data_IF_150655237298
#
_entry.id   IF_150655237298
#
_cell.length_a   1.000
_cell.length_b   1.000
_cell.length_c   1.000
_cell.angle_alpha   90.00
_cell.angle_beta   90.00
_cell.angle_gamma   90.00
#
_symmetry.space_group_name_H-M   'P 1'
#
loop_
_entity.id
_entity.type
_entity.pdbx_description
1 polymer ?
#
# COMPACT_ATOMS: atom_id res chain seq x y z
N UNK A 1 -15.34 22.11 -15.62
CA UNK A 1 -15.56 20.94 -14.91
C UNK A 1 -15.61 21.47 -13.01
N UNK A 2 -16.42 20.69 -12.87
CA UNK A 2 -16.75 20.24 -10.89
C UNK A 2 -15.41 19.73 -10.69
N UNK A 3 -15.24 20.04 -8.63
CA UNK A 3 -14.12 19.75 -8.43
C UNK A 3 -14.19 17.65 -8.01
N UNK A 4 -15.64 17.26 -8.48
CA UNK A 4 -16.00 15.76 -8.62
C UNK A 4 -15.33 15.47 -9.64
N UNK A 5 -15.25 16.16 -10.82
CA UNK A 5 -15.06 15.94 -12.05
C UNK A 5 -13.27 15.57 -12.32
N UNK A 6 -13.26 16.97 -11.69
CA UNK A 6 -11.81 16.77 -11.58
C UNK A 6 -11.21 15.92 -10.83
N UNK A 7 -11.56 15.65 -9.55
CA UNK A 7 -11.10 14.53 -8.69
C UNK A 7 -11.02 12.98 -8.88
N UNK A 8 -12.30 12.61 -9.95
CA UNK A 8 -12.18 11.39 -10.49
C UNK A 8 -11.77 11.40 -11.51
N UNK A 9 -10.94 12.00 -12.28
CA UNK A 9 -10.29 12.36 -13.78
C UNK A 9 -9.15 11.84 -13.09
N UNK A 10 -8.44 13.01 -12.32
CA UNK A 10 -7.43 12.88 -11.49
C UNK A 10 -6.82 11.46 -10.93
N UNK A 11 -8.19 10.98 -10.43
CA UNK A 11 -7.87 9.15 -9.62
C UNK A 11 -7.75 8.22 -10.64
N UNK A 12 -8.42 8.59 -11.63
CA UNK A 12 -8.60 7.42 -12.65
C UNK A 12 -7.25 7.58 -13.28
N UNK A 13 -6.29 9.03 -13.80
CA UNK A 13 -5.14 8.49 -14.18
C UNK A 13 -4.66 7.94 -13.46
N UNK A 14 -4.60 8.30 -12.06
CA UNK A 14 -3.55 7.68 -10.75
C UNK A 14 -3.84 6.31 -10.88
N UNK A 15 -5.42 5.56 -11.17
CA UNK A 15 -5.51 4.44 -11.03
C UNK A 15 -4.54 3.48 -12.15
N UNK A 16 -4.58 4.20 -13.54
CA UNK A 16 -3.66 3.96 -14.76
C UNK A 16 -2.13 3.53 -14.14
N UNK A 17 -2.09 4.75 -13.43
CA UNK A 17 -0.16 4.16 -13.69
C UNK A 17 -0.23 3.14 -12.29
N UNK A 18 -1.11 2.83 -11.34
CA UNK A 18 -1.39 1.82 -10.54
C UNK A 18 -1.16 0.70 -11.28
N UNK A 19 -2.19 0.19 -12.04
CA UNK A 19 -2.06 -1.07 -13.20
C UNK A 19 -0.79 -1.04 -13.82
N UNK A 20 -0.48 -0.25 -13.89
CA UNK A 20 1.21 -0.20 -14.78
C UNK A 20 2.19 -0.72 -13.51
N UNK A 21 2.16 -0.31 -12.24
CA UNK A 21 2.84 -1.25 -11.46
C UNK A 21 2.54 -2.74 -10.90
N UNK A 22 1.03 -3.01 -10.90
CA UNK A 22 0.79 -4.30 -11.31
C UNK A 22 1.26 -5.10 -12.47
N UNK A 23 1.22 -4.68 -13.33
CA UNK A 23 2.27 -5.46 -14.53
C UNK A 23 3.62 -5.91 -14.61
N UNK A 24 3.97 -4.81 -14.14
CA UNK A 24 5.39 -4.89 -13.22
C UNK A 24 5.60 -5.92 -12.68
N UNK A 25 5.03 -6.19 -11.10
CA UNK A 25 4.72 -7.13 -10.47
C UNK A 25 4.64 -8.50 -11.13
N UNK A 26 3.26 -8.49 -11.94
CA UNK A 26 3.00 -9.50 -12.47
C UNK A 26 4.38 -10.12 -13.36
N UNK A 27 4.90 -9.77 -14.26
CA UNK A 27 5.93 -9.79 -15.27
C UNK A 27 7.03 -10.21 -14.02
N UNK A 28 7.28 -9.62 -12.88
CA UNK A 28 8.45 -10.10 -11.51
C UNK A 28 8.27 -11.68 -11.32
N UNK A 29 6.86 -11.84 -11.25
CA UNK A 29 6.54 -13.32 -10.94
C UNK A 29 6.32 -14.40 -11.77
N UNK A 30 6.52 -13.81 -13.09
CA UNK A 30 6.04 -15.39 -14.08
C UNK A 30 7.21 -14.72 -15.51
N UNK A 31 7.75 -13.97 -16.10
CA UNK A 31 8.23 -13.64 -16.93
C UNK A 31 9.93 -12.99 -16.50
N UNK A 32 9.92 -12.53 -15.57
CA UNK A 32 11.06 -11.90 -15.81
C UNK A 32 12.31 -12.59 -15.20
N UNK A 33 13.54 -11.92 -16.33
CA UNK A 33 14.78 -13.06 -15.83
C UNK A 33 15.43 -12.88 -14.26
N UNK A 34 15.84 -13.96 -13.63
CA UNK A 34 16.40 -13.86 -12.57
C UNK A 34 17.57 -13.00 -12.37
N UNK A 35 18.32 -12.32 -13.04
CA UNK A 35 19.50 -11.36 -13.12
C UNK A 35 18.65 -9.94 -12.95
N UNK A 36 17.30 -9.38 -13.20
CA UNK A 36 16.79 -8.29 -13.18
C UNK A 36 16.15 -7.88 -12.20
N UNK A 37 16.53 -8.48 -11.16
CA UNK A 37 15.71 -7.99 -9.85
C UNK A 37 15.90 -6.66 -9.48
N UNK A 38 17.36 -6.23 -9.64
CA UNK A 38 17.88 -5.19 -8.66
C UNK A 38 16.90 -4.01 -9.95
N UNK A 39 17.46 -4.29 -11.20
CA UNK A 39 16.54 -3.11 -12.15
C UNK A 39 15.00 -2.93 -11.98
N UNK A 40 14.56 -3.72 -11.69
CA UNK A 40 13.30 -4.13 -11.37
C UNK A 40 12.79 -3.37 -10.15
N UNK A 41 13.78 -3.49 -8.82
CA UNK A 41 13.30 -2.69 -8.04
C UNK A 41 13.74 -1.31 -7.68
N UNK A 42 14.04 -0.86 -8.70
CA UNK A 42 14.38 0.50 -9.33
C UNK A 42 13.15 0.64 -10.08
N UNK A 43 12.49 0.03 -11.28
CA UNK A 43 11.31 0.49 -11.76
C UNK A 43 10.07 0.57 -10.59
N UNK A 44 10.54 -0.51 -9.73
CA UNK A 44 9.21 -0.48 -8.69
C UNK A 44 9.18 0.95 -7.81
N UNK A 45 10.90 1.37 -7.35
CA UNK A 45 10.84 2.48 -6.75
C UNK A 45 10.30 3.83 -7.19
N UNK A 46 10.61 4.21 -8.86
CA UNK A 46 10.49 5.10 -9.67
C UNK A 46 8.78 5.05 -9.77
N UNK A 47 7.95 4.14 -10.00
CA UNK A 47 6.71 4.05 -10.40
C UNK A 47 5.80 4.41 -8.66
N UNK A 48 6.34 3.98 -7.49
CA UNK A 48 5.84 4.44 -6.60
C UNK A 48 6.24 5.85 -6.08
N UNK A 49 7.50 6.54 -6.65
CA UNK A 49 7.49 8.28 -6.19
C UNK A 49 6.88 8.89 -6.97
N UNK A 50 6.16 8.73 -8.09
CA UNK A 50 4.95 8.88 -9.41
C UNK A 50 3.53 9.10 -8.35
N UNK A 51 3.43 7.66 -8.11
CA UNK A 51 1.88 7.39 -7.47
C UNK A 51 2.06 7.79 -6.15
N UNK A 52 3.23 8.03 -5.49
CA UNK A 52 3.09 8.84 -4.18
C UNK A 52 2.99 9.99 -4.41
N UNK A 53 3.28 10.85 -4.96
CA UNK A 53 3.43 12.66 -5.63
C UNK A 53 2.04 12.70 -6.15
N UNK A 54 1.56 11.90 -6.65
CA UNK A 54 -0.27 12.18 -7.34
C UNK A 54 -0.98 12.07 -6.03
N UNK A 55 -0.88 10.58 -5.02
CA UNK A 55 -1.55 10.46 -4.06
C UNK A 55 -1.87 11.49 -2.65
N UNK A 56 -0.67 12.23 -2.36
CA UNK A 56 -0.69 12.97 -2.21
C UNK A 56 -0.61 14.91 -2.29
N UNK A 57 -1.31 14.50 -3.65
CA UNK A 57 -0.87 15.71 -4.64
C UNK A 57 -2.32 17.11 -3.60
N UNK A 58 -1.79 18.10 -3.21
CA UNK A 58 -3.01 19.24 -2.52
C UNK A 58 -3.80 19.44 -2.57
N UNK A 59 -4.13 19.35 -4.46
CA UNK A 59 -5.16 19.37 -5.29
C UNK A 59 -6.72 18.78 -4.57
N UNK A 60 -6.08 17.01 -4.36
CA UNK A 60 -7.31 16.32 -4.06
C UNK A 60 -7.84 16.94 -2.91
N UNK A 61 -6.86 17.03 -1.61
CA UNK A 61 -7.60 17.92 -0.32
C UNK A 61 -8.69 19.14 -0.94
N UNK A 62 -8.09 20.16 -1.48
CA UNK A 62 -9.06 20.98 -1.97
C UNK A 62 -10.43 20.73 -2.99
N UNK A 63 -10.52 19.70 -3.87
CA UNK A 63 -11.90 19.17 -4.33
C UNK A 63 -12.43 18.66 -3.06
N UNK A 64 -11.96 17.36 -2.33
CA UNK A 64 -12.30 16.75 -1.33
C UNK A 64 -12.99 17.93 -0.14
N UNK A 65 -12.43 18.95 0.12
CA UNK A 65 -13.24 19.72 0.96
C UNK A 65 -14.09 20.74 0.44
N UNK A 66 -14.30 20.98 -0.68
CA UNK A 66 -15.54 21.65 -1.48
C UNK A 66 -16.69 20.55 -1.96
N UNK A 67 -16.59 19.29 -1.57
CA UNK A 67 -17.63 18.53 -2.24
C UNK A 67 -18.83 18.27 -1.03
N UNK A 68 -20.05 18.65 -1.53
CA UNK A 68 -21.39 18.24 -0.68
C UNK A 68 -21.19 16.33 -0.91
N UNK A 69 -21.69 15.46 -0.27
CA UNK A 69 -22.06 14.28 -0.26
C UNK A 69 -22.91 14.21 -1.12
N UNK A 70 -22.91 13.42 -1.94
CA UNK A 70 -23.23 12.90 -3.03
C UNK A 70 -24.60 12.29 -2.85
N UNK A 71 -25.76 12.25 -2.92
CA UNK A 71 -26.87 10.88 -2.91
C UNK A 71 -26.45 9.78 -3.58
N UNK A 72 -25.51 9.93 -4.53
CA UNK A 72 -25.11 8.56 -5.24
C UNK A 72 -24.06 7.71 -4.14
N UNK A 73 -24.63 6.35 -4.20
CA UNK A 73 -23.68 5.76 -3.28
C UNK A 73 -22.41 5.20 -4.03
N UNK A 74 -22.67 4.95 -5.19
CA UNK A 74 -21.40 4.28 -5.98
C UNK A 74 -20.15 5.75 -5.35
N UNK A 75 -20.93 6.89 -6.16
CA UNK A 75 -19.76 8.16 -5.98
C UNK A 75 -19.23 8.58 -4.66
N UNK A 76 -20.20 8.42 -3.61
CA UNK A 76 -19.46 8.44 -2.19
C UNK A 76 -18.85 7.42 -1.92
N UNK A 77 -19.12 6.33 -2.00
CA UNK A 77 -17.64 5.43 -2.03
C UNK A 77 -16.88 5.28 -2.68
N UNK A 78 -16.88 5.98 -4.20
CA UNK A 78 -15.32 6.44 -4.93
C UNK A 78 -14.64 7.63 -4.05
N UNK A 79 -15.13 8.51 -3.65
CA UNK A 79 -14.59 9.70 -2.61
C UNK A 79 -14.17 9.68 -1.53
N UNK A 80 -14.98 8.44 -0.68
CA UNK A 80 -14.26 7.89 0.51
C UNK A 80 -13.13 7.17 0.21
N UNK A 81 -12.65 6.12 -0.64
CA UNK A 81 -11.25 5.50 -1.14
C UNK A 81 -10.19 6.38 -1.36
N UNK A 82 -10.66 7.41 -2.23
CA UNK A 82 -9.85 8.87 -2.68
C UNK A 82 -9.66 9.02 -1.75
N UNK A 83 -10.13 10.08 -0.87
CA UNK A 83 -9.85 10.59 0.56
C UNK A 83 -8.94 9.61 1.75
N UNK A 84 -9.24 8.35 1.35
CA UNK A 84 -8.64 7.56 2.70
C UNK A 84 -7.22 7.41 2.49
N UNK A 85 -7.16 6.98 0.60
CA UNK A 85 -5.29 6.79 0.37
C UNK A 85 -5.07 8.37 0.49
N UNK A 86 -5.41 9.74 -0.29
CA UNK A 86 -4.62 10.51 -0.16
C UNK A 86 -4.75 10.80 1.78
N UNK A 87 -5.06 10.84 2.84
CA UNK A 87 -4.92 11.06 3.84
C UNK A 87 -3.43 9.66 4.37
N UNK A 88 -3.60 8.65 4.20
CA UNK A 88 -2.54 7.54 4.20
C UNK A 88 -0.95 8.42 3.28
N UNK A 89 -1.20 8.54 1.81
CA UNK A 89 -0.29 8.92 1.38
C UNK A 89 0.52 10.27 2.11
N UNK A 90 -0.13 11.21 2.72
CA UNK A 90 0.13 12.05 3.56
C UNK A 90 1.24 12.06 4.72
N UNK A 91 0.48 10.18 5.43
CA UNK A 91 1.36 10.15 6.52
C UNK A 91 3.09 9.75 6.13
N UNK A 92 2.78 8.48 5.49
CA UNK A 92 4.34 7.87 4.88
C UNK A 92 5.17 8.93 4.03
N UNK A 93 5.92 9.04 4.51
CA UNK A 93 7.06 10.35 3.77
C UNK A 93 7.42 9.32 1.96
N UNK A 94 7.57 10.06 1.14
CA UNK A 94 7.89 9.70 0.01
C UNK A 94 9.12 8.55 -0.29
N UNK A 95 10.41 8.98 0.05
CA UNK A 95 11.66 8.44 0.12
C UNK A 95 10.90 6.79 1.22
N UNK A 96 10.35 6.48 1.93
CA UNK A 96 9.95 5.79 2.74
C UNK A 96 9.24 4.61 1.96
N UNK A 97 8.08 5.22 1.29
CA UNK A 97 7.11 4.57 0.16
C UNK A 97 7.85 3.87 -0.90
N UNK A 98 9.01 4.69 -1.40
CA UNK A 98 10.21 4.33 -2.72
C UNK A 98 10.80 3.44 -2.04
N UNK A 99 11.02 3.37 -0.88
CA UNK A 99 12.35 2.41 -0.19
C UNK A 99 12.08 1.09 -0.45
N UNK A 100 10.21 0.78 0.17
CA UNK A 100 9.40 -0.17 0.45
C UNK A 100 9.43 -0.95 -0.73
N UNK A 101 8.75 0.06 -1.80
CA UNK A 101 8.80 -0.64 -3.16
C UNK A 101 10.31 -1.36 -3.97
N UNK A 102 10.89 -1.05 -4.07
CA UNK A 102 12.24 -1.23 -4.26
C UNK A 102 12.95 -2.62 -3.26
N UNK A 103 12.67 -2.08 -2.02
CA UNK A 103 13.36 -3.56 -1.11
C UNK A 103 12.44 -4.65 -1.12
N UNK A 104 10.93 -4.47 -1.43
CA UNK A 104 10.08 -5.65 -1.31
C UNK A 104 10.29 -6.35 -2.45
N UNK A 105 10.41 -6.02 -3.87
CA UNK A 105 10.88 -6.19 -5.24
C UNK A 105 11.76 -7.07 -4.75
N UNK A 106 12.58 -6.41 -4.13
CA UNK A 106 14.42 -7.56 -4.18
C UNK A 106 14.34 -8.93 -3.80
N UNK A 107 13.36 -8.25 -2.50
CA UNK A 107 13.32 -9.15 -1.41
C UNK A 107 12.46 -10.27 -1.96
N UNK A 108 11.53 -10.73 -2.92
CA UNK A 108 10.97 -11.42 -3.31
C UNK A 108 11.38 -12.80 -3.83
N UNK A 109 12.75 -12.06 -5.04
CA UNK A 109 13.36 -12.64 -5.62
C UNK A 109 14.69 -14.02 -4.66
N UNK A 110 14.74 -12.90 -3.78
CA UNK A 110 16.19 -13.34 -2.69
C UNK A 110 14.95 -14.21 -1.84
N UNK A 111 14.12 -14.11 -1.50
CA UNK A 111 13.25 -15.43 -0.80
C UNK A 111 12.58 -16.62 -1.48
N UNK A 112 12.48 -16.80 -2.73
CA UNK A 112 12.01 -17.42 -4.12
C UNK A 112 13.35 -18.39 -3.88
N UNK A 113 14.73 -17.84 -3.99
CA UNK A 113 15.71 -18.68 -3.99
C UNK A 113 16.17 -19.31 -3.07
N UNK A 114 16.24 -18.87 -2.11
CA UNK A 114 16.46 -19.11 -0.49
C UNK A 114 15.23 -20.19 0.00
N UNK A 115 14.01 -20.03 -0.36
CA UNK A 115 12.60 -21.19 0.07
C UNK A 115 13.25 -22.22 -0.84
N UNK A 116 13.47 -22.06 -2.20
CA UNK A 116 14.00 -23.52 -3.25
C UNK A 116 15.23 -24.03 -2.22
N UNK A 117 15.66 -23.39 -1.79
CA UNK A 117 17.12 -24.07 -1.22
C UNK A 117 17.49 -24.82 0.21
N UNK A 118 15.85 -24.04 1.01
CA UNK A 118 15.60 -24.70 2.16
C UNK A 118 16.57 -23.81 3.27
N UNK A 119 16.90 -22.41 2.64
CA UNK A 119 17.97 -21.74 3.18
C UNK A 119 17.16 -20.30 4.10
N UNK A 120 16.55 -20.39 5.41
CA UNK A 120 16.46 -19.59 5.95
C UNK A 120 17.46 -17.98 6.38
N UNK A 121 18.50 -18.81 6.57
CA UNK A 121 19.83 -18.22 7.42
C UNK A 121 20.01 -16.93 5.45
N UNK A 122 19.68 -17.17 4.96
CA UNK A 122 20.08 -16.59 3.31
C UNK A 122 19.32 -15.46 3.36
N UNK A 123 18.23 -15.88 3.68
CA UNK A 123 16.72 -14.81 4.02
C UNK A 123 16.77 -13.54 5.14
N UNK A 124 16.84 -14.07 5.94
CA UNK A 124 17.00 -13.83 7.21
C UNK A 124 17.11 -11.95 7.37
N UNK A 125 19.17 -11.73 6.59
CA UNK A 125 19.04 -10.55 6.76
C UNK A 125 18.04 -9.69 5.86
N UNK A 126 17.67 -10.04 4.87
CA UNK A 126 16.84 -9.03 4.19
C UNK A 126 15.57 -8.87 4.30
N UNK A 127 14.71 -10.25 4.83
CA UNK A 127 13.60 -9.89 5.98
C UNK A 127 13.88 -9.39 6.99
N UNK A 128 14.87 -8.97 7.71
CA UNK A 128 15.50 -7.74 8.87
C UNK A 128 15.11 -6.37 8.03
N UNK A 129 15.83 -6.14 7.21
CA UNK A 129 15.35 -4.90 6.48
C UNK A 129 14.06 -4.43 5.90
N UNK A 130 13.31 -5.49 5.05
CA UNK A 130 11.75 -5.51 4.89
C UNK A 130 11.08 -5.02 6.34
N UNK A 131 11.69 -5.60 7.15
CA UNK A 131 10.62 -5.48 8.78
C UNK A 131 11.06 -4.33 9.10
N UNK A 132 12.25 -3.59 9.47
CA UNK A 132 12.38 -2.22 9.65
C UNK A 132 11.87 -1.34 8.81
N UNK A 133 11.40 -1.20 7.39
CA UNK A 133 10.59 -0.28 6.69
C UNK A 133 9.39 -0.33 7.06
N UNK A 134 8.93 -1.34 7.27
CA UNK A 134 7.06 -1.92 7.59
C UNK A 134 7.11 -1.41 9.43
N UNK A 135 8.10 -1.35 9.62
CA UNK A 135 7.87 -0.79 10.90
C UNK A 135 7.86 0.61 11.25
N UNK A 136 8.62 1.74 10.32
CA UNK A 136 8.82 2.86 10.52
C UNK A 136 7.65 3.12 9.37
N UNK A 137 7.21 2.72 8.55
CA UNK A 137 5.43 2.98 7.73
C UNK A 137 4.84 2.89 9.04
N UNK A 138 4.21 2.11 9.76
CA UNK A 138 3.40 1.67 10.70
C UNK A 138 3.62 2.74 11.66
N UNK A 139 4.46 3.19 11.90
CA UNK A 139 4.59 4.34 13.18
C UNK A 139 4.34 5.26 12.39
N UNK A 140 4.90 5.74 11.21
CA UNK A 140 4.23 7.24 10.38
C UNK A 140 2.61 6.40 10.12
N UNK A 141 2.11 6.18 9.91
CA UNK A 141 0.86 5.48 10.15
C UNK A 141 -0.06 5.96 11.64
N UNK A 142 0.41 5.44 11.96
CA UNK A 142 0.36 4.90 13.93
C UNK A 142 -0.19 6.64 14.30
N UNK A 143 0.62 7.52 13.79
CA UNK A 143 0.40 8.85 14.50
C UNK A 143 0.44 9.20 15.69
N UNK A 144 0.95 7.92 16.49
CA UNK A 144 0.90 7.71 17.78
C UNK A 144 0.09 7.14 18.71
N UNK A 145 -0.69 6.31 17.58
CA UNK A 145 -1.77 5.46 17.85
C UNK A 145 -0.97 4.31 18.05
N UNK A 146 -2.20 2.93 18.22
CA UNK A 146 -1.57 1.56 18.12
C UNK A 146 -1.31 1.32 16.65
N UNK A 147 0.43 1.02 16.36
CA UNK A 147 0.94 0.71 15.16
C UNK A 147 0.06 -0.47 14.19
N UNK A 148 -0.08 -1.79 14.62
CA UNK A 148 -0.78 -2.72 14.27
C UNK A 148 -2.50 -2.29 14.04
N UNK A 149 -3.19 -1.75 14.78
CA UNK A 149 -4.28 -0.95 14.33
C UNK A 149 -4.15 -0.05 12.57
N UNK A 150 -3.24 0.73 12.89
CA UNK A 150 -2.55 1.68 11.50
C UNK A 150 -2.47 0.84 10.79
N UNK A 151 -1.87 -0.30 10.28
CA UNK A 151 -1.45 -1.42 9.61
C UNK A 151 -2.44 -2.21 9.10
N UNK A 152 -3.42 -2.63 9.69
CA UNK A 152 -4.55 -3.19 9.94
C UNK A 152 -5.51 -2.38 8.66
N UNK A 153 -5.74 -1.02 8.60
CA UNK A 153 -6.11 -0.36 7.98
C UNK A 153 -6.29 -0.82 6.60
N UNK A 154 -4.75 -1.18 5.79
CA UNK A 154 -4.24 -1.47 4.35
C UNK A 154 -5.50 -2.64 4.08
N UNK A 155 -5.67 -3.37 4.67
CA UNK A 155 -6.54 -4.86 4.85
C UNK A 155 -7.99 -4.64 5.15
N UNK A 156 -8.13 -4.57 6.62
CA UNK A 156 -9.69 -4.37 7.27
C UNK A 156 -10.10 -3.05 7.36
N UNK A 157 -10.83 -1.80 6.33
CA UNK A 157 -10.68 -1.00 7.35
C UNK A 157 -11.71 -0.20 7.91
N UNK A 158 -11.88 0.21 8.95
CA UNK A 158 -12.38 0.32 10.05
C UNK A 158 -12.42 -0.64 10.79
N UNK A 159 -11.96 -2.12 10.96
CA UNK A 159 -11.79 -2.55 11.70
C UNK A 159 -10.43 -2.12 12.73
N UNK A 160 -11.02 -2.62 14.04
CA UNK A 160 -9.71 -2.79 15.43
C UNK A 160 -9.06 -4.21 15.23
N UNK A 161 -7.77 -4.18 16.35
CA UNK A 161 -7.29 -5.62 16.61
C UNK A 161 -8.57 -6.09 17.90
N UNK A 162 -9.42 -5.11 18.46
CA UNK A 162 -10.10 -5.58 19.86
C UNK A 162 -11.36 -6.05 18.79
N UNK A 163 -11.78 -4.88 17.65
CA UNK A 163 -12.77 -6.07 16.92
C UNK A 163 -12.85 -7.64 16.29
N UNK A 164 -11.59 -7.60 16.24
CA UNK A 164 -11.16 -9.22 15.24
C UNK A 164 -11.07 -9.87 16.57
N UNK A 165 -10.33 -9.53 18.08
CA UNK A 165 -10.64 -10.49 19.03
C UNK A 165 -11.49 -10.70 19.38
N UNK A 166 -12.57 -9.85 19.25
CA UNK A 166 -13.92 -10.22 19.93
C UNK A 166 -14.60 -11.25 18.81
N UNK A 167 -14.53 -11.12 17.58
CA UNK A 167 -15.18 -12.30 16.51
C UNK A 167 -14.58 -13.46 16.60
N UNK A 168 -13.27 -13.42 16.41
CA UNK A 168 -12.33 -14.91 16.95
C UNK A 168 -12.60 -15.70 18.16
N UNK A 169 -12.86 -15.07 19.25
CA UNK A 169 -13.45 -15.39 20.92
C UNK A 169 -14.81 -16.00 20.10
N UNK A 170 -15.75 -15.33 19.61
CA UNK A 170 -16.99 -16.52 19.25
C UNK A 170 -17.43 -17.17 18.45
N UNK A 171 -16.12 -17.10 17.35
CA UNK A 171 -16.07 -17.97 16.50
C UNK A 171 -15.29 -19.16 16.87
N UNK A 172 -14.43 -19.42 17.69
CA UNK A 172 -13.48 -20.19 18.46
C UNK A 172 -14.47 -21.31 19.04
N UNK A 173 -15.56 -21.43 20.09
CA UNK A 173 -15.97 -22.48 20.48
C UNK A 173 -16.81 -23.58 19.28
N UNK A 174 -17.18 -22.53 18.20
CA UNK A 174 -17.91 -23.58 16.91
C UNK A 174 -17.00 -24.36 16.26
N UNK A 175 -15.38 -24.36 16.48
CA UNK A 175 -14.59 -24.21 15.36
C UNK A 175 -13.70 -25.73 16.29
N UNK A 176 -13.39 -26.15 17.57
CA UNK A 176 -13.13 -26.91 18.57
C UNK A 176 -14.34 -27.97 19.07
#
# INVERSE_FOLDING_TARGET
MSDLENLLNFDHQTQALNQISGRLGWDQETMMPSGSAEQRGQEMAAIEGVLHARRSNSKIGEWLSNLDISADLAVTAQVREIRRSYERALKVPADLAEAIAQKTSVAQGKWASARAADDFAAFAPVLEEVLKLKREEGLALASGADVYDAMLQDYEPGISSADLDNMFGAMRPGLI
#
